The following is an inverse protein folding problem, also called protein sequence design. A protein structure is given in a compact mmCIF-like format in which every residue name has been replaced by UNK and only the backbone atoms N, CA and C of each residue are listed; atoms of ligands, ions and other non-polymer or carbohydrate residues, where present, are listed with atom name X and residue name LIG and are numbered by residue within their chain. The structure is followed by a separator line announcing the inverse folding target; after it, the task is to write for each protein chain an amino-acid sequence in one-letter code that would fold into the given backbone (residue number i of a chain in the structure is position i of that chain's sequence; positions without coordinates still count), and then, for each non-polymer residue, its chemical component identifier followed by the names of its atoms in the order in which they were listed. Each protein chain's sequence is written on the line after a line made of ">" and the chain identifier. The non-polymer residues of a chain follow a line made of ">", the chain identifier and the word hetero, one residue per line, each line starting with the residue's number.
data_IF_354674433403
#
_entry.id   IF_354674433403
#
_cell.length_a   1.000
_cell.length_b   1.000
_cell.length_c   1.000
_cell.angle_alpha   90.00
_cell.angle_beta   90.00
_cell.angle_gamma   90.00
#
_symmetry.space_group_name_H-M   'P 1'
#
loop_
_entity.id
_entity.type
_entity.pdbx_description
1 polymer ?
#
# COMPACT_ATOMS: atom_id res chain seq x y z
N UNK A 1 40.74 -40.00 -13.82
CA UNK A 1 39.28 -40.97 -14.23
C UNK A 1 38.46 -41.06 -13.38
N UNK A 2 37.16 -40.45 -13.58
CA UNK A 2 36.21 -40.23 -14.22
C UNK A 2 34.90 -39.71 -13.65
N UNK A 3 34.01 -38.89 -13.80
CA UNK A 3 32.56 -38.89 -14.01
C UNK A 3 31.71 -38.35 -12.84
N UNK A 4 31.00 -38.06 -12.08
CA UNK A 4 29.46 -37.30 -12.48
C UNK A 4 28.63 -38.16 -12.15
N UNK A 5 27.80 -38.16 -10.65
CA UNK A 5 26.17 -38.02 -11.33
C UNK A 5 25.67 -37.29 -9.58
N UNK A 6 24.88 -36.56 -10.03
CA UNK A 6 23.73 -35.86 -8.66
C UNK A 6 23.15 -37.18 -8.10
N UNK A 7 22.50 -36.69 -6.93
CA UNK A 7 20.75 -36.88 -6.49
C UNK A 7 20.73 -36.03 -5.04
N UNK A 8 19.58 -36.07 -5.22
CA UNK A 8 19.05 -35.23 -4.22
C UNK A 8 18.19 -36.38 -2.53
N UNK A 9 18.05 -35.21 -1.82
CA UNK A 9 16.91 -35.36 -0.65
C UNK A 9 17.59 -36.56 0.42
N UNK A 10 16.58 -36.90 1.73
CA UNK A 10 16.15 -35.76 2.58
C UNK A 10 16.15 -36.59 3.68
N UNK A 11 16.03 -35.57 4.95
CA UNK A 11 15.57 -35.86 6.48
C UNK A 11 16.75 -36.57 6.80
N UNK A 12 16.21 -36.71 8.16
CA UNK A 12 15.76 -36.09 9.39
C UNK A 12 16.34 -36.00 11.03
N UNK A 13 15.67 -34.99 11.61
CA UNK A 13 14.73 -34.71 12.82
C UNK A 13 14.76 -35.57 13.55
N UNK A 14 15.09 -35.33 14.98
CA UNK A 14 14.83 -35.26 16.12
C UNK A 14 14.99 -34.29 17.04
N UNK A 15 14.44 -33.43 17.81
CA UNK A 15 14.19 -32.62 19.09
C UNK A 15 14.27 -31.24 18.92
N UNK A 16 13.19 -30.20 19.15
CA UNK A 16 11.64 -30.39 20.24
C UNK A 16 10.47 -29.64 19.88
N UNK A 17 9.35 -30.29 19.55
CA UNK A 17 8.56 -29.52 19.77
C UNK A 17 8.10 -29.07 20.90
N UNK A 18 7.52 -27.95 21.61
CA UNK A 18 7.10 -27.40 22.54
C UNK A 18 7.09 -25.83 22.61
N UNK A 19 6.31 -25.23 21.67
CA UNK A 19 5.27 -23.90 21.33
C UNK A 19 5.13 -24.03 20.06
N UNK A 20 3.64 -23.81 20.27
CA UNK A 20 2.27 -23.41 19.14
C UNK A 20 2.59 -22.72 18.23
N UNK A 21 3.60 -22.32 18.13
CA UNK A 21 3.63 -20.72 17.36
C UNK A 21 4.80 -20.72 16.06
N UNK A 22 4.51 -20.72 14.74
CA UNK A 22 5.64 -20.85 13.65
C UNK A 22 6.44 -19.95 13.86
N UNK A 23 7.81 -20.20 13.90
CA UNK A 23 9.15 -18.89 13.60
C UNK A 23 8.71 -19.15 12.24
N UNK A 24 8.37 -17.70 11.27
CA UNK A 24 8.25 -17.75 10.04
C UNK A 24 9.96 -17.15 10.25
N UNK A 25 10.76 -17.57 8.91
CA UNK A 25 12.37 -17.29 9.09
C UNK A 25 11.80 -15.72 8.62
N UNK A 26 13.09 -14.73 9.39
CA UNK A 26 13.04 -13.56 9.23
C UNK A 26 14.24 -13.75 8.29
N UNK A 27 13.66 -13.04 7.29
CA UNK A 27 14.65 -13.20 5.95
C UNK A 27 15.44 -11.94 6.37
N UNK A 28 16.65 -11.23 6.35
CA UNK A 28 17.16 -9.90 6.55
C UNK A 28 17.17 -9.31 5.57
N UNK A 29 16.02 -8.60 5.18
CA UNK A 29 15.89 -7.86 3.79
C UNK A 29 16.88 -6.52 4.32
N UNK A 30 18.14 -6.00 4.14
CA UNK A 30 19.15 -5.64 4.43
C UNK A 30 18.82 -4.68 3.51
N UNK A 31 18.02 -3.01 3.35
CA UNK A 31 17.51 -2.61 2.48
C UNK A 31 19.12 -1.27 2.10
N UNK A 32 19.55 -1.90 1.55
CA UNK A 32 21.20 -0.74 0.86
C UNK A 32 20.39 0.43 0.22
N UNK A 33 20.70 1.43 0.32
CA UNK A 33 20.32 2.71 -0.41
C UNK A 33 21.16 2.75 -0.86
N UNK A 34 21.49 1.64 -2.09
CA UNK A 34 21.99 1.58 -3.25
C UNK A 34 21.34 0.89 -4.55
N UNK A 35 20.26 1.25 -4.95
CA UNK A 35 19.23 0.22 -5.57
C UNK A 35 18.84 1.12 -6.33
N UNK A 36 18.61 2.33 -6.41
CA UNK A 36 17.82 3.16 -6.73
C UNK A 36 18.64 3.78 -8.46
N UNK A 37 19.78 3.73 -8.65
CA UNK A 37 19.80 3.28 -10.01
C UNK A 37 19.83 2.50 -10.71
N UNK A 38 19.82 1.14 -10.07
CA UNK A 38 19.80 -0.53 -10.79
C UNK A 38 18.35 -0.73 -11.58
N UNK A 39 16.81 -0.27 -10.64
CA UNK A 39 16.10 -0.47 -11.08
C UNK A 39 15.62 0.47 -12.49
N UNK A 40 16.66 1.61 -13.12
CA UNK A 40 16.54 2.58 -14.17
C UNK A 40 16.84 1.47 -14.95
N UNK A 41 18.12 0.35 -15.09
CA UNK A 41 18.54 0.15 -16.21
C UNK A 41 18.60 -1.43 -16.51
N UNK A 42 17.60 -2.01 -15.82
CA UNK A 42 17.10 -3.22 -16.17
C UNK A 42 15.51 -3.24 -17.06
N UNK A 43 14.87 -2.56 -16.90
CA UNK A 43 13.64 -2.30 -17.77
C UNK A 43 13.33 -2.68 -18.80
N UNK A 44 12.65 -3.96 -19.20
CA UNK A 44 12.84 -4.66 -20.65
C UNK A 44 11.55 -3.51 -21.54
N UNK A 45 11.55 -3.28 -22.64
CA UNK A 45 11.15 -2.46 -24.02
C UNK A 45 9.70 -2.80 -23.50
N UNK A 46 8.79 -2.71 -22.83
CA UNK A 46 7.36 -2.84 -22.46
C UNK A 46 6.73 -3.69 -21.16
N UNK A 47 7.69 -3.29 -19.94
CA UNK A 47 7.52 -3.14 -18.58
C UNK A 47 6.85 -2.03 -18.16
N UNK A 48 5.39 -1.54 -17.91
CA UNK A 48 5.10 -0.74 -17.78
C UNK A 48 4.64 -0.49 -15.79
N UNK A 49 6.13 0.00 -15.54
CA UNK A 49 6.84 0.53 -14.25
C UNK A 49 5.47 1.96 -13.99
N UNK A 50 4.68 2.06 -12.90
CA UNK A 50 4.51 2.78 -12.63
C UNK A 50 5.32 4.11 -11.80
N UNK A 51 5.42 5.26 -12.09
CA UNK A 51 6.43 6.03 -10.96
C UNK A 51 6.77 6.20 -9.92
N UNK A 52 5.55 5.82 -9.30
CA UNK A 52 5.57 5.95 -7.74
C UNK A 52 4.75 4.50 -7.35
N UNK A 53 5.06 3.41 -8.35
CA UNK A 53 4.79 1.90 -7.90
C UNK A 53 5.88 1.82 -5.91
N UNK A 54 4.63 1.11 -5.39
CA UNK A 54 5.48 0.80 -4.01
C UNK A 54 5.27 2.32 -3.21
N UNK A 55 4.74 3.49 -3.49
CA UNK A 55 5.39 4.31 -3.02
C UNK A 55 3.14 4.41 -2.47
N UNK A 56 3.52 4.48 -0.71
CA UNK A 56 1.91 4.39 -0.20
C UNK A 56 1.80 5.58 0.56
N UNK A 57 0.57 6.39 0.21
CA UNK A 57 0.56 7.73 0.67
C UNK A 57 -1.01 7.96 1.39
N UNK A 58 -0.76 7.95 2.76
CA UNK A 58 -1.93 8.46 3.57
C UNK A 58 -2.61 10.16 3.23
N UNK A 59 -3.94 10.32 2.96
CA UNK A 59 -4.71 11.16 2.21
C UNK A 59 -5.28 11.72 3.51
N UNK A 60 -5.08 12.55 4.04
CA UNK A 60 -5.81 13.10 5.15
C UNK A 60 -6.62 14.87 4.80
N UNK A 61 -6.24 14.82 3.65
CA UNK A 61 -7.26 15.98 3.06
C UNK A 61 -8.89 15.96 2.67
N UNK A 62 -9.44 17.39 2.05
CA UNK A 62 -10.78 17.21 2.11
C UNK A 62 -10.77 18.35 0.57
N UNK A 63 -12.06 18.31 0.12
CA UNK A 63 -13.00 19.14 -0.62
C UNK A 63 -11.97 19.05 -1.97
N UNK A 64 -11.33 19.73 -2.27
CA UNK A 64 -10.52 19.82 -3.91
C UNK A 64 -9.04 19.80 -3.74
N UNK A 65 -8.48 20.87 -3.41
CA UNK A 65 -6.55 20.90 -4.07
C UNK A 65 -6.15 19.56 -3.24
N UNK A 66 -6.14 19.07 -2.13
CA UNK A 66 -5.47 18.19 -1.57
C UNK A 66 -5.96 16.64 -2.10
N UNK A 67 -7.33 16.64 -2.61
CA UNK A 67 -7.52 15.35 -2.77
C UNK A 67 -7.42 15.17 -4.78
N UNK A 68 -7.38 16.52 -5.01
CA UNK A 68 -6.87 16.19 -6.49
C UNK A 68 -5.23 16.12 -6.51
N UNK A 69 -4.26 16.69 -5.68
CA UNK A 69 -2.92 16.47 -5.94
C UNK A 69 -2.67 14.81 -5.19
N UNK A 70 -3.28 14.21 -4.31
CA UNK A 70 -3.36 12.93 -4.21
C UNK A 70 -4.10 11.63 -4.98
N UNK A 71 -5.06 12.51 -6.11
CA UNK A 71 -5.44 11.69 -7.16
C UNK A 71 -4.25 11.47 -8.08
N UNK A 72 -3.69 12.52 -8.58
CA UNK A 72 -2.54 12.30 -9.53
C UNK A 72 -0.95 11.37 -9.02
N UNK A 73 -0.96 11.31 -7.60
CA UNK A 73 -0.38 10.54 -6.85
C UNK A 73 -0.34 9.25 -7.36
N UNK A 74 -1.98 8.86 -7.13
CA UNK A 74 -2.43 7.62 -7.24
C UNK A 74 -2.70 7.17 -8.91
N UNK A 75 -2.93 8.01 -9.57
CA UNK A 75 -2.56 7.98 -11.27
C UNK A 75 -0.89 7.69 -11.54
N UNK A 76 -0.47 7.73 -10.98
CA UNK A 76 1.25 7.63 -11.28
C UNK A 76 1.46 6.38 -10.43
N UNK A 77 0.66 5.43 -9.37
CA UNK A 77 1.09 4.62 -8.90
C UNK A 77 0.80 4.00 -7.58
N UNK A 78 1.13 5.35 -6.76
CA UNK A 78 0.73 5.24 -5.05
C UNK A 78 -0.41 4.78 -4.87
N UNK A 79 -0.24 3.76 -3.55
CA UNK A 79 -0.96 3.37 -3.08
C UNK A 79 -1.95 5.01 -1.96
N UNK A 80 -2.72 4.83 -2.43
CA UNK A 80 -3.78 6.14 -1.91
C UNK A 80 -4.65 5.38 -0.75
N UNK A 81 -4.39 6.23 0.19
CA UNK A 81 -5.39 5.66 1.45
C UNK A 81 -6.17 6.58 2.17
N UNK A 82 -7.18 7.20 2.02
CA UNK A 82 -7.63 8.40 2.34
C UNK A 82 -8.47 8.33 3.48
N UNK A 83 -8.32 8.86 4.64
CA UNK A 83 -8.37 8.81 5.81
C UNK A 83 -9.80 10.04 6.16
N UNK A 84 -11.11 9.43 6.26
CA UNK A 84 -11.92 10.68 6.89
C UNK A 84 -13.07 10.24 8.34
N UNK A 85 -13.74 11.31 8.10
CA UNK A 85 -14.57 10.86 9.51
C UNK A 85 -15.82 10.32 9.48
N UNK A 86 -15.42 9.38 10.56
CA UNK A 86 -16.75 8.46 10.67
C UNK A 86 -18.06 8.47 10.53
N UNK A 87 -19.02 8.53 10.01
CA UNK A 87 -20.52 9.49 9.65
C UNK A 87 -20.95 10.21 8.81
N UNK A 88 -19.70 11.16 8.65
CA UNK A 88 -19.82 12.05 7.83
C UNK A 88 -18.84 12.25 6.51
N UNK A 89 -17.74 11.43 6.60
CA UNK A 89 -16.61 11.18 5.58
C UNK A 89 -16.54 12.84 4.96
N UNK A 90 -15.20 13.44 3.90
CA UNK A 90 -15.56 14.23 3.27
C UNK A 90 -16.45 15.19 3.31
N UNK A 91 -16.25 15.96 3.17
CA UNK A 91 -17.82 17.18 2.63
C UNK A 91 -18.37 16.94 1.42
N UNK A 92 -17.34 17.04 0.32
CA UNK A 92 -17.49 16.89 -1.19
C UNK A 92 -18.91 15.56 -1.57
N UNK A 93 -18.59 14.74 -0.36
CA UNK A 93 -19.65 13.70 -0.82
C UNK A 93 -21.23 13.78 -0.84
N UNK A 94 -21.36 14.77 -0.19
CA UNK A 94 -23.10 15.32 -0.77
C UNK A 94 -23.15 16.40 -1.27
N UNK A 95 -21.87 16.93 -1.67
CA UNK A 95 -22.29 18.44 -2.73
C UNK A 95 -22.41 17.89 -4.04
N UNK A 96 -23.89 17.47 -4.34
CA UNK A 96 -24.05 17.38 -5.94
C UNK A 96 -25.30 18.51 -6.30
N UNK A 97 -26.03 18.39 -7.80
CA UNK A 97 -26.15 17.54 -8.91
C UNK A 97 -24.99 17.49 -9.32
N UNK A 98 -24.74 16.36 -9.94
CA UNK A 98 -25.10 15.28 -9.99
C UNK A 98 -24.35 14.63 -9.30
N UNK A 99 -25.58 13.37 -8.88
CA UNK A 99 -25.03 12.22 -7.78
C UNK A 99 -25.19 10.86 -8.61
N UNK A 100 -24.19 10.34 -8.20
CA UNK A 100 -23.98 8.49 -8.85
C UNK A 100 -24.18 7.62 -7.55
N UNK A 101 -25.51 7.33 -7.43
CA UNK A 101 -25.80 6.51 -5.98
C UNK A 101 -26.44 7.68 -5.33
N UNK A 102 -25.16 7.28 -3.83
CA UNK A 102 -25.58 7.60 -2.65
C UNK A 102 -24.22 8.99 -2.62
N UNK A 103 -23.05 9.26 -3.93
CA UNK A 103 -21.93 9.73 -3.70
C UNK A 103 -22.39 10.86 -4.73
N UNK A 104 -22.00 12.03 -4.33
CA UNK A 104 -21.57 12.94 -5.73
C UNK A 104 -20.54 13.07 -6.71
N UNK A 105 -21.03 13.29 -7.93
CA UNK A 105 -19.75 13.01 -8.67
C UNK A 105 -18.81 13.59 -8.57
N UNK A 106 -18.75 14.92 -8.20
CA UNK A 106 -17.97 16.22 -7.53
C UNK A 106 -16.53 15.26 -6.62
N UNK A 107 -17.02 14.12 -5.83
CA UNK A 107 -16.63 13.47 -5.06
C UNK A 107 -15.35 12.51 -5.27
N UNK A 108 -16.49 11.24 -6.40
CA UNK A 108 -16.18 10.41 -7.42
C UNK A 108 -15.01 11.29 -8.51
N UNK A 109 -14.85 11.99 -8.71
CA UNK A 109 -13.88 12.98 -9.81
C UNK A 109 -12.41 12.86 -9.05
N UNK A 110 -12.36 13.19 -7.96
CA UNK A 110 -11.09 13.82 -7.28
C UNK A 110 -10.68 12.35 -6.65
N UNK A 111 -11.07 11.54 -6.07
CA UNK A 111 -10.76 10.67 -5.37
C UNK A 111 -11.19 9.16 -6.28
N UNK A 112 -10.70 8.71 -7.17
CA UNK A 112 -10.69 7.88 -7.99
C UNK A 112 -9.04 7.06 -7.47
N UNK A 113 -9.12 5.82 -7.84
CA UNK A 113 -7.60 5.57 -7.22
C UNK A 113 -7.14 5.23 -6.19
N UNK A 114 -8.20 5.33 -4.92
CA UNK A 114 -7.98 5.86 -3.55
C UNK A 114 -8.85 4.56 -2.81
N UNK A 115 -8.30 4.19 -2.05
CA UNK A 115 -8.97 3.59 -1.05
C UNK A 115 -9.57 4.34 0.16
N UNK A 116 -10.68 4.59 1.00
CA UNK A 116 -10.90 4.89 1.84
C UNK A 116 -11.22 4.24 3.44
N UNK A 117 -10.99 4.57 4.44
CA UNK A 117 -10.95 4.31 5.79
C UNK A 117 -11.82 5.60 6.60
N UNK A 118 -12.85 5.52 7.74
CA UNK A 118 -13.08 5.98 8.61
C UNK A 118 -12.25 6.06 9.67
N UNK A 119 -12.01 6.98 10.36
CA UNK A 119 -10.65 7.03 11.35
C UNK A 119 -11.03 8.32 12.24
N UNK A 120 -11.79 8.46 13.47
CA UNK A 120 -11.28 9.47 14.51
C UNK A 120 -9.71 9.68 15.02
N UNK A 121 -9.40 10.56 14.08
CA UNK A 121 -8.05 11.19 14.58
C UNK A 121 -7.96 12.09 15.93
N UNK A 122 -9.28 12.10 16.65
CA UNK A 122 -9.06 12.96 18.25
C UNK A 122 -9.28 11.72 18.90
N UNK A 123 -8.75 10.39 18.38
CA UNK A 123 -9.04 9.10 19.54
C UNK A 123 -7.30 9.37 19.33
N UNK A 124 -6.92 8.90 20.52
CA UNK A 124 -5.01 8.66 20.10
C UNK A 124 -5.11 6.96 19.82
N UNK A 125 -6.20 5.95 19.84
CA UNK A 125 -6.11 4.68 19.15
C UNK A 125 -6.43 5.22 17.71
N UNK A 126 -7.42 5.96 16.83
CA UNK A 126 -7.15 6.25 15.97
C UNK A 126 -6.09 6.72 14.99
N UNK A 127 -5.26 7.71 15.72
CA UNK A 127 -3.82 7.98 15.34
C UNK A 127 -3.11 7.09 15.34
N UNK A 128 -2.91 5.81 15.96
CA UNK A 128 -2.27 4.75 16.38
C UNK A 128 -2.77 4.20 15.01
N UNK A 129 -3.59 3.63 14.41
CA UNK A 129 -4.25 2.82 13.79
C UNK A 129 -3.49 3.58 12.40
N UNK A 130 -3.82 4.94 11.77
CA UNK A 130 -3.39 5.59 10.91
C UNK A 130 -1.69 5.55 10.66
N UNK A 131 -1.36 5.95 11.78
CA UNK A 131 0.21 5.17 11.23
C UNK A 131 0.90 4.35 11.38
N UNK A 132 0.25 3.03 11.66
CA UNK A 132 0.33 1.82 11.28
C UNK A 132 -0.35 1.22 9.77
N UNK A 133 -1.36 2.19 9.56
CA UNK A 133 -1.52 1.97 8.27
C UNK A 133 -0.36 2.27 6.85
N UNK A 134 0.25 3.65 7.35
CA UNK A 134 1.18 4.20 6.66
C UNK A 134 2.30 3.71 6.53
N UNK A 135 3.01 2.74 7.36
CA UNK A 135 4.32 2.20 7.37
C UNK A 135 4.00 0.91 6.15
#
# INVERSE_FOLDING_TARGET
>A
MSTTLTRFKCGAFLRLLASGIQPCIFRQHQSSRANLRRLLSNTQPGENVQPLEGVKVLDLTRVLAGPFATMILGDLGAEIIKVERPGAGDDTRSWGPPFVGDESAYFLSVNRNKKSVAVNLKDPRGAKIILEVGR
#
